data_IF_933294901345
#
_entry.id   IF_933294901345
#
_cell.length_a   1.000
_cell.length_b   1.000
_cell.length_c   1.000
_cell.angle_alpha   90.00
_cell.angle_beta   90.00
_cell.angle_gamma   90.00
#
_symmetry.space_group_name_H-M   'P 1'
#
loop_
_entity.id
_entity.type
_entity.pdbx_description
1 polymer ?
#
# COMPACT_ATOMS: atom_id res chain seq x y z
N UNK A 1 17.39 -23.18 40.14
CA UNK A 1 16.03 -22.87 40.06
C UNK A 1 15.86 -21.95 38.28
N UNK A 2 16.13 -22.20 37.69
CA UNK A 2 16.30 -21.63 36.11
C UNK A 2 14.83 -21.53 35.61
N UNK A 3 14.07 -22.37 36.71
CA UNK A 3 12.45 -22.39 36.12
C UNK A 3 11.54 -21.31 36.02
N UNK A 4 12.03 -20.29 37.52
CA UNK A 4 11.67 -19.39 37.40
C UNK A 4 12.07 -18.33 36.73
N UNK A 5 13.01 -17.90 35.62
CA UNK A 5 13.54 -17.48 35.07
C UNK A 5 13.16 -17.59 33.55
N UNK A 6 12.25 -18.96 33.25
CA UNK A 6 12.04 -19.38 31.99
C UNK A 6 11.00 -18.24 30.82
N UNK A 7 10.01 -18.40 32.20
CA UNK A 7 8.90 -17.38 31.63
C UNK A 7 9.26 -15.58 31.54
N UNK A 8 9.83 -15.34 32.47
CA UNK A 8 10.44 -13.58 31.96
C UNK A 8 11.71 -13.48 31.03
N UNK A 9 12.09 -14.51 30.64
CA UNK A 9 13.06 -14.41 29.50
C UNK A 9 12.01 -14.67 28.28
N UNK A 10 11.37 -15.38 28.48
CA UNK A 10 10.56 -15.99 27.31
C UNK A 10 9.24 -14.27 27.02
N UNK A 11 9.06 -13.82 28.19
CA UNK A 11 8.30 -12.64 28.14
C UNK A 11 8.98 -11.25 26.89
N UNK A 12 10.34 -11.40 27.67
CA UNK A 12 11.46 -10.60 27.07
C UNK A 12 11.36 -10.49 25.71
N UNK A 13 12.28 -11.99 25.55
CA UNK A 13 11.98 -12.40 23.71
C UNK A 13 11.15 -11.89 22.79
N UNK A 14 9.50 -11.87 23.62
CA UNK A 14 8.58 -11.82 22.41
C UNK A 14 8.76 -10.13 22.76
N UNK A 15 9.02 -9.67 23.76
CA UNK A 15 8.93 -7.97 23.31
C UNK A 15 10.14 -7.71 22.55
N UNK A 16 11.13 -7.99 22.39
CA UNK A 16 12.24 -7.92 21.72
C UNK A 16 11.77 -8.45 20.26
N UNK A 17 10.91 -9.53 19.79
CA UNK A 17 10.22 -9.56 18.60
C UNK A 17 9.31 -8.64 18.49
N UNK A 18 8.56 -8.04 18.80
CA UNK A 18 7.34 -7.30 18.98
C UNK A 18 8.19 -5.87 18.27
N UNK A 19 9.52 -5.53 19.37
CA UNK A 19 9.83 -4.02 18.44
C UNK A 19 10.98 -4.26 17.31
N UNK A 20 11.21 -4.81 17.47
CA UNK A 20 12.16 -5.76 15.72
C UNK A 20 11.17 -5.56 14.69
N UNK A 21 9.84 -6.35 14.93
CA UNK A 21 9.23 -6.27 13.80
C UNK A 21 8.57 -4.72 13.74
N UNK A 22 8.08 -4.08 14.42
CA UNK A 22 7.76 -2.38 14.47
C UNK A 22 8.48 -1.55 13.52
N UNK A 23 9.85 -1.63 13.21
CA UNK A 23 11.19 -1.40 12.75
C UNK A 23 11.04 -1.46 11.05
N UNK A 24 10.28 -2.60 10.67
CA UNK A 24 9.84 -2.36 9.43
C UNK A 24 8.67 -1.62 9.14
N UNK A 25 8.74 -0.77 8.10
CA UNK A 25 7.95 0.01 7.33
C UNK A 25 6.11 -1.01 7.30
N UNK A 26 4.90 -0.56 8.08
CA UNK A 26 3.64 -1.28 7.47
C UNK A 26 3.13 -0.69 6.85
N UNK A 27 3.79 -0.19 5.22
CA UNK A 27 3.42 0.04 4.15
C UNK A 27 4.47 0.07 3.02
N UNK A 28 3.92 -0.86 1.50
CA UNK A 28 4.69 -0.49 0.87
C UNK A 28 5.52 0.90 0.47
N UNK A 29 6.48 1.57 0.45
CA UNK A 29 7.05 2.60 -0.31
C UNK A 29 7.07 3.34 1.18
N UNK A 30 6.82 2.86 2.00
CA UNK A 30 7.02 3.92 3.61
C UNK A 30 8.27 3.60 4.34
N UNK A 31 8.66 4.47 5.04
CA UNK A 31 10.06 4.71 5.37
C UNK A 31 9.62 3.84 6.75
N UNK A 32 11.00 3.03 7.14
CA UNK A 32 11.03 2.73 8.81
C UNK A 32 11.25 3.67 10.11
N UNK A 33 10.98 3.42 10.92
CA UNK A 33 11.07 4.65 12.06
C UNK A 33 12.55 4.85 12.18
N UNK A 34 13.27 5.93 12.76
CA UNK A 34 14.30 6.84 13.44
C UNK A 34 14.70 5.70 13.68
N UNK A 35 15.63 5.50 14.38
CA UNK A 35 17.20 5.80 13.40
C UNK A 35 17.25 4.90 11.96
N UNK A 36 16.21 3.78 11.90
CA UNK A 36 16.39 2.95 10.70
C UNK A 36 15.81 3.67 9.68
N UNK A 37 16.45 2.65 8.17
CA UNK A 37 15.90 3.20 6.97
C UNK A 37 16.30 4.22 6.45
N UNK A 38 16.14 4.48 5.34
CA UNK A 38 16.57 5.98 4.45
C UNK A 38 15.79 6.27 3.75
N UNK A 39 15.25 7.76 3.28
CA UNK A 39 13.77 7.97 2.68
C UNK A 39 14.04 7.27 1.22
N UNK A 40 12.65 7.12 1.75
CA UNK A 40 12.30 6.08 -0.23
C UNK A 40 11.91 6.98 -1.16
N UNK A 41 12.51 6.58 -2.47
CA UNK A 41 12.76 7.40 -3.47
C UNK A 41 10.90 8.00 -4.21
N UNK A 42 10.25 6.96 -3.70
CA UNK A 42 8.76 6.74 -4.22
C UNK A 42 8.18 8.21 -3.16
N UNK A 43 8.90 8.20 -1.84
CA UNK A 43 8.58 9.62 -1.47
C UNK A 43 8.82 11.06 -2.12
N UNK A 44 9.56 11.10 -2.79
CA UNK A 44 9.84 12.06 -3.37
C UNK A 44 9.29 12.78 -3.82
N UNK A 45 9.09 14.46 -3.71
CA UNK A 45 7.76 14.93 -4.24
C UNK A 45 7.68 14.76 -5.74
N UNK A 46 8.65 15.09 -6.55
CA UNK A 46 8.80 14.61 -7.97
C UNK A 46 8.31 13.18 -8.28
N UNK A 47 8.54 12.22 -7.69
CA UNK A 47 7.92 10.59 -7.64
C UNK A 47 6.47 10.43 -7.67
N UNK A 48 6.13 11.44 -6.66
CA UNK A 48 4.44 11.84 -6.34
C UNK A 48 3.98 12.34 -6.76
N UNK A 49 4.11 13.47 -7.52
CA UNK A 49 3.81 14.19 -9.26
C UNK A 49 4.01 13.43 -9.89
N UNK A 50 4.90 12.46 -10.59
CA UNK A 50 4.85 11.46 -11.82
C UNK A 50 3.86 10.63 -11.60
N UNK A 51 3.87 10.11 -9.91
CA UNK A 51 2.72 8.43 -10.45
C UNK A 51 1.04 9.10 -10.10
N UNK A 52 0.67 10.31 -9.43
CA UNK A 52 -0.64 11.45 -9.77
C UNK A 52 -1.01 11.23 -11.22
N UNK A 53 0.30 12.03 -11.89
CA UNK A 53 0.01 11.78 -12.93
C UNK A 53 -0.53 10.56 -13.81
N UNK A 54 0.17 9.68 -13.84
CA UNK A 54 -0.15 8.15 -14.34
C UNK A 54 -1.31 7.64 -14.01
N UNK A 55 -1.73 8.10 -12.25
CA UNK A 55 -2.52 7.82 -12.21
C UNK A 55 -3.99 8.12 -12.85
N UNK A 56 -3.94 9.30 -12.77
CA UNK A 56 -5.46 10.52 -13.75
C UNK A 56 -5.55 10.17 -14.55
N UNK A 57 -3.76 9.42 -15.58
CA UNK A 57 -4.24 9.22 -17.21
C UNK A 57 -4.93 7.91 -17.16
N UNK A 58 -4.40 6.65 -16.20
CA UNK A 58 -5.04 5.84 -16.28
C UNK A 58 -6.48 5.71 -16.36
N UNK A 59 -7.26 6.79 -14.86
CA UNK A 59 -8.56 6.87 -14.54
C UNK A 59 -9.56 7.12 -15.93
N UNK A 60 -8.53 8.14 -16.20
CA UNK A 60 -9.20 8.56 -17.72
C UNK A 60 -9.84 7.89 -19.27
N UNK A 61 -8.65 6.55 -19.21
CA UNK A 61 -8.41 5.47 -19.91
C UNK A 61 -10.07 4.60 -19.58
N UNK A 62 -9.92 4.54 -18.07
CA UNK A 62 -11.32 3.57 -17.57
C UNK A 62 -12.34 3.99 -17.64
N UNK A 63 -12.56 5.67 -17.71
CA UNK A 63 -13.78 5.89 -17.67
C UNK A 63 -14.53 6.34 -19.13
N UNK A 64 -13.78 6.28 -19.99
CA UNK A 64 -13.70 6.27 -21.46
C UNK A 64 -14.26 5.00 -21.47
N UNK A 65 -13.41 4.21 -21.11
CA UNK A 65 -13.63 2.87 -21.52
C UNK A 65 -15.24 2.02 -21.32
N UNK A 66 -15.26 3.03 -19.81
CA UNK A 66 -16.88 2.71 -19.19
C UNK A 66 -18.09 2.98 -19.75
N UNK A 67 -17.94 4.34 -20.22
CA UNK A 67 -18.75 5.36 -21.38
C UNK A 67 -18.95 4.21 -22.40
N UNK A 68 -17.77 4.20 -23.02
CA UNK A 68 -17.85 3.30 -24.81
C UNK A 68 -18.67 2.19 -24.26
N UNK A 69 -18.44 0.98 -23.19
CA UNK A 69 -19.43 0.17 -22.80
C UNK A 69 -20.76 0.36 -22.58
N UNK A 70 -21.14 1.35 -21.78
CA UNK A 70 -22.38 1.99 -21.64
C UNK A 70 -23.33 2.31 -22.59
N UNK A 71 -22.67 3.31 -23.75
CA UNK A 71 -23.47 3.28 -25.23
C UNK A 71 -23.16 2.35 -25.90
N UNK A 72 -22.71 1.24 -25.77
CA UNK A 72 -22.58 -0.31 -26.82
C UNK A 72 -23.67 -0.47 -26.14
N UNK A 73 -24.19 -0.87 -24.66
CA UNK A 73 -25.24 -1.70 -24.29
C UNK A 73 -26.21 -0.73 -24.23
N UNK A 74 -26.50 0.51 -24.41
CA UNK A 74 -27.69 1.28 -24.44
C UNK A 74 -27.86 0.76 -26.03
N UNK A 75 -27.27 1.15 -26.60
CA UNK A 75 -27.41 0.79 -28.16
C UNK A 75 -27.87 -1.03 -28.85
N UNK A 76 -27.54 -2.04 -27.71
CA UNK A 76 -28.12 -3.06 -28.21
C UNK A 76 -29.62 -3.40 -27.54
N UNK A 77 -29.65 -1.82 -26.46
CA UNK A 77 -30.89 -2.81 -25.86
C UNK A 77 -32.22 -1.65 -26.57
N UNK A 78 -31.66 -0.33 -27.48
CA UNK A 78 -32.90 0.37 -27.76
C UNK A 78 -33.25 -0.27 -29.41
N UNK A 79 -32.34 -1.16 -30.20
CA UNK A 79 -33.15 -1.66 -31.48
C UNK A 79 -33.93 -2.08 -32.06
N UNK A 80 -35.01 -2.13 -30.59
CA UNK A 80 -36.29 -3.07 -30.88
C UNK A 80 -37.63 -2.59 -30.36
N UNK A 81 -37.94 -0.99 -30.22
CA UNK A 81 -38.47 -0.50 -30.92
C UNK A 81 -39.11 -0.06 -31.95
#
# INVERSE_FOLDING_TARGET
MFDRLYLPVLALAALAAIGLAMVWPQGLGDRSPAPFGHPPVQRSPEMQAAMRRETEAAQRHIDQTREAVRNIKNQAIAPHQ
#
